data_IF_718125306316
#
_entry.id   IF_718125306316
#
_cell.length_a   1.000
_cell.length_b   1.000
_cell.length_c   1.000
_cell.angle_alpha   90.00
_cell.angle_beta   90.00
_cell.angle_gamma   90.00
#
_symmetry.space_group_name_H-M   'P 1'
#
loop_
_entity.id
_entity.type
_entity.pdbx_description
1 polymer ?
#
# COMPACT_ATOMS: atom_id res chain seq x y z
N UNK A 1 -24.41 -7.85 -16.36
CA UNK A 1 -22.84 -8.24 -15.98
C UNK A 1 -22.12 -6.94 -15.89
N UNK A 2 -22.06 -6.51 -14.32
CA UNK A 2 -21.04 -5.45 -14.33
C UNK A 2 -19.61 -5.88 -14.06
N UNK A 3 -19.04 -5.38 -14.45
CA UNK A 3 -17.70 -5.22 -14.44
C UNK A 3 -17.29 -4.84 -13.19
N UNK A 4 -16.34 -5.36 -12.08
CA UNK A 4 -16.31 -4.67 -10.41
C UNK A 4 -14.77 -4.56 -11.14
N UNK A 5 -14.75 -2.93 -11.71
CA UNK A 5 -13.72 -1.91 -11.56
C UNK A 5 -12.89 -2.27 -10.15
N UNK A 6 -11.88 -2.86 -10.37
CA UNK A 6 -10.67 -3.05 -9.29
C UNK A 6 -10.62 -2.20 -9.53
N UNK A 7 -10.52 -1.34 -7.87
CA UNK A 7 -9.13 -0.40 -7.90
C UNK A 7 -8.33 -0.36 -7.29
N UNK A 8 -7.22 0.21 -8.68
CA UNK A 8 -5.57 -0.30 -8.56
C UNK A 8 -5.05 0.98 -8.47
N UNK A 9 -4.10 0.71 -8.28
CA UNK A 9 -3.03 1.63 -8.24
C UNK A 9 -1.25 0.93 -8.38
N UNK A 10 -0.75 1.90 -9.34
CA UNK A 10 0.60 1.25 -9.95
C UNK A 10 1.64 2.42 -10.35
N UNK A 11 2.24 2.55 -8.96
CA UNK A 11 3.23 3.43 -8.90
C UNK A 11 4.76 2.85 -8.96
N UNK A 12 4.69 1.46 -9.40
CA UNK A 12 6.28 1.08 -9.48
C UNK A 12 7.56 1.98 -10.37
N UNK A 13 8.64 1.69 -10.09
CA UNK A 13 9.70 2.25 -10.32
C UNK A 13 9.83 3.36 -10.32
N UNK A 14 9.04 4.28 -9.66
CA UNK A 14 9.12 5.79 -8.95
C UNK A 14 10.67 6.12 -7.91
N UNK A 15 10.79 7.27 -7.73
CA UNK A 15 11.24 7.40 -7.15
C UNK A 15 11.32 8.10 -5.52
N UNK A 16 10.14 7.26 -5.13
CA UNK A 16 9.25 7.35 -3.44
C UNK A 16 10.07 7.00 -2.81
N UNK A 17 10.40 7.38 -1.41
CA UNK A 17 11.09 7.58 -0.37
C UNK A 17 10.57 7.11 0.47
N UNK A 18 9.40 7.81 1.45
CA UNK A 18 8.53 7.41 2.43
C UNK A 18 7.22 7.55 1.94
N UNK A 19 6.54 6.12 2.56
CA UNK A 19 4.90 6.72 2.25
C UNK A 19 4.86 7.15 3.64
N UNK A 20 3.44 8.43 3.65
CA UNK A 20 3.14 8.99 4.62
C UNK A 20 1.42 9.10 4.78
N UNK A 21 0.89 9.06 5.64
CA UNK A 21 -0.76 8.83 6.32
C UNK A 21 -1.31 9.71 5.51
N UNK A 22 -0.73 10.79 4.72
CA UNK A 22 -1.88 11.11 3.38
C UNK A 22 -1.72 11.14 2.20
N UNK A 23 -0.62 9.80 2.09
CA UNK A 23 -0.48 9.76 0.11
C UNK A 23 -1.42 8.95 -0.22
N UNK A 24 -2.10 8.49 0.87
CA UNK A 24 -3.36 7.57 0.59
C UNK A 24 -4.39 7.72 1.15
N UNK A 25 -4.78 8.64 1.67
CA UNK A 25 -5.90 9.35 2.74
C UNK A 25 -7.20 9.30 1.74
N UNK A 26 -8.20 8.98 1.98
CA UNK A 26 -9.39 9.15 1.29
C UNK A 26 -9.18 7.52 0.36
N UNK A 27 -8.42 6.41 -0.03
CA UNK A 27 -8.69 5.83 -1.30
C UNK A 27 -8.95 4.35 -0.55
N UNK A 28 -10.22 4.68 0.31
CA UNK A 28 -10.82 3.38 1.52
C UNK A 28 -11.44 2.21 0.06
N UNK A 29 -11.37 2.30 -1.21
CA UNK A 29 -12.16 1.49 -2.23
C UNK A 29 -10.88 1.33 -2.69
N UNK A 30 -9.36 1.16 -2.54
CA UNK A 30 -8.23 0.87 -3.21
C UNK A 30 -8.12 -0.46 -2.75
N UNK A 31 -7.40 -1.36 -4.09
CA UNK A 31 -7.58 -2.74 -3.31
C UNK A 31 -6.36 -3.79 -4.03
N UNK A 32 -5.75 -3.06 -4.86
CA UNK A 32 -4.26 -3.31 -5.24
C UNK A 32 -3.71 -2.22 -5.38
N UNK A 33 -2.23 -1.82 -4.35
CA UNK A 33 -1.15 -1.13 -4.51
C UNK A 33 0.27 -1.83 -4.92
N UNK A 34 0.91 -1.22 -6.07
CA UNK A 34 2.14 -1.94 -6.36
C UNK A 34 2.91 -0.36 -6.04
N UNK A 35 4.18 -0.84 -5.58
CA UNK A 35 4.72 0.38 -4.83
C UNK A 35 6.17 -0.37 -5.67
N UNK A 36 6.65 -1.08 -6.13
CA UNK A 36 7.75 -2.10 -6.17
C UNK A 36 8.71 -1.47 -7.04
N UNK A 37 10.44 -1.71 -6.66
CA UNK A 37 11.49 -0.79 -7.29
C UNK A 37 11.18 0.57 -7.18
N UNK A 38 10.71 1.10 -6.17
CA UNK A 38 11.00 2.52 -5.51
C UNK A 38 12.10 2.21 -4.36
N UNK A 39 12.44 3.18 -3.58
CA UNK A 39 13.80 3.63 -2.92
C UNK A 39 13.13 3.87 -1.38
N UNK A 40 11.64 3.11 -1.26
CA UNK A 40 10.84 3.57 -0.04
C UNK A 40 12.22 2.97 1.36
N UNK A 41 12.42 3.69 2.55
CA UNK A 41 13.16 3.36 3.21
C UNK A 41 12.04 3.40 4.89
N UNK A 42 10.83 4.15 4.85
CA UNK A 42 9.59 4.60 6.14
C UNK A 42 8.74 4.61 5.61
N UNK A 43 7.95 3.78 6.12
CA UNK A 43 6.60 3.77 5.78
C UNK A 43 5.95 4.27 7.84
N UNK A 44 5.26 5.72 7.39
CA UNK A 44 4.38 6.29 8.86
C UNK A 44 3.78 5.07 9.17
N UNK A 45 3.11 5.01 10.70
CA UNK A 45 2.54 4.46 11.68
C UNK A 45 1.12 4.89 10.75
N UNK A 46 0.22 3.63 10.39
CA UNK A 46 -1.06 4.29 10.05
C UNK A 46 -1.17 4.86 8.56
N UNK A 47 0.00 4.59 7.59
CA UNK A 47 0.31 4.89 6.25
C UNK A 47 -1.44 4.30 5.65
N UNK A 48 -1.51 3.10 5.96
CA UNK A 48 -2.28 2.14 5.18
C UNK A 48 -3.92 1.72 5.89
N UNK A 49 -3.95 2.83 6.82
CA UNK A 49 -4.89 2.48 8.09
C UNK A 49 -6.54 2.77 7.38
N UNK A 50 -6.75 2.97 6.10
CA UNK A 50 -7.69 4.17 5.40
C UNK A 50 -7.81 2.89 4.25
N UNK A 51 -6.79 2.37 3.95
CA UNK A 51 -6.88 1.39 2.96
C UNK A 51 -7.86 -0.03 3.38
N UNK A 52 -9.18 0.07 3.63
CA UNK A 52 -9.98 -1.08 4.13
C UNK A 52 -9.94 -2.03 3.08
N UNK A 53 -10.18 -1.79 1.89
CA UNK A 53 -10.63 -2.72 0.72
C UNK A 53 -9.59 -3.31 0.18
N UNK A 54 -7.92 -2.92 0.77
CA UNK A 54 -6.84 -3.58 -0.16
C UNK A 54 -6.57 -5.14 0.48
N UNK A 55 -7.01 -5.38 -0.59
CA UNK A 55 -6.21 -7.20 -0.73
C UNK A 55 -4.86 -7.28 -0.92
N UNK A 56 -4.45 -6.33 -1.88
CA UNK A 56 -2.85 -6.63 -2.26
C UNK A 56 -2.05 -5.47 -2.24
N UNK A 57 -0.50 -5.58 -1.12
CA UNK A 57 0.58 -4.51 -1.57
C UNK A 57 1.24 -5.44 -2.08
N UNK A 58 2.52 -4.50 -2.65
CA UNK A 58 3.58 -5.08 -3.34
C UNK A 58 5.02 -3.96 -3.12
N UNK A 59 5.62 -4.19 -2.11
CA UNK A 59 6.40 -3.13 -1.62
C UNK A 59 8.08 -3.76 -2.05
N UNK A 60 8.43 -4.92 -2.43
CA UNK A 60 9.52 -5.32 -2.96
C UNK A 60 10.21 -4.81 -3.59
N UNK A 61 11.72 -4.72 -3.87
CA UNK A 61 12.86 -3.84 -4.34
C UNK A 61 12.69 -2.76 -3.58
N UNK A 62 12.63 -2.32 -2.53
CA UNK A 62 12.61 -1.02 -1.92
C UNK A 62 14.04 -1.24 -1.23
N UNK A 63 13.64 -0.14 -0.33
CA UNK A 63 14.82 0.07 1.04
C UNK A 63 14.26 0.07 2.20
N UNK A 64 13.50 -0.75 2.51
CA UNK A 64 12.80 -1.12 3.58
C UNK A 64 13.39 -2.57 4.47
N UNK A 65 14.06 -1.90 5.43
CA UNK A 65 15.06 -2.96 6.76
C UNK A 65 13.85 -3.70 7.35
N UNK A 66 12.66 -3.37 7.67
CA UNK A 66 11.84 -4.12 8.25
C UNK A 66 10.56 -3.28 8.24
N UNK A 67 9.26 -3.87 8.47
CA UNK A 67 7.76 -3.73 8.59
C UNK A 67 7.48 -4.58 9.79
N UNK A 68 6.99 -3.08 10.11
CA UNK A 68 6.13 -4.13 11.32
C UNK A 68 4.53 -4.19 11.07
N UNK A 69 3.98 -5.65 12.03
CA UNK A 69 3.10 -6.05 12.02
C UNK A 69 2.18 -5.37 12.15
N UNK A 70 2.10 -4.42 12.83
CA UNK A 70 1.35 -3.62 13.09
C UNK A 70 0.64 -2.72 11.91
N UNK A 71 1.89 -2.58 11.30
CA UNK A 71 1.45 -1.32 10.06
C UNK A 71 -0.03 -2.06 9.39
N UNK A 72 -0.79 -3.20 9.05
CA UNK A 72 -0.86 -4.07 8.68
C UNK A 72 -2.55 -4.22 9.39
N UNK A 73 -2.75 -3.68 10.17
CA UNK A 73 -3.57 -4.47 11.50
C UNK A 73 -5.17 -3.72 11.33
N UNK A 74 -5.49 -2.65 10.47
CA UNK A 74 -6.58 -1.73 10.28
C UNK A 74 -6.67 -2.34 8.65
N UNK A 75 -6.17 -3.52 8.02
CA UNK A 75 -6.39 -3.88 6.43
C UNK A 75 -6.75 -5.29 6.64
N UNK A 76 -7.89 -5.45 7.14
CA UNK A 76 -8.29 -6.88 7.82
C UNK A 76 -8.11 -7.95 6.43
N UNK A 77 -8.41 -7.54 5.22
CA UNK A 77 -8.48 -8.27 3.97
C UNK A 77 -7.14 -8.17 3.03
N UNK A 78 -5.90 -7.65 3.49
CA UNK A 78 -5.36 -8.15 3.09
C UNK A 78 -4.22 -9.50 3.26
N UNK A 79 -4.16 -10.10 2.03
CA UNK A 79 -4.05 -11.28 2.07
C UNK A 79 -2.81 -11.79 1.05
N UNK A 80 -2.04 -10.82 -0.02
CA UNK A 80 -0.75 -10.67 -0.08
C UNK A 80 0.04 -9.37 -0.13
N UNK A 81 1.58 -9.41 -0.03
CA UNK A 81 2.22 -8.96 0.67
C UNK A 81 3.44 -9.05 0.01
#
# INVERSE_FOLDING_TARGET
MTSVLIKKSDLNGNNLTVITKADFSGLKHLRVLHLMENQISNVERGAFDELKELERLRLNKNRLSQLSELLFQKNEVLSRL
#
